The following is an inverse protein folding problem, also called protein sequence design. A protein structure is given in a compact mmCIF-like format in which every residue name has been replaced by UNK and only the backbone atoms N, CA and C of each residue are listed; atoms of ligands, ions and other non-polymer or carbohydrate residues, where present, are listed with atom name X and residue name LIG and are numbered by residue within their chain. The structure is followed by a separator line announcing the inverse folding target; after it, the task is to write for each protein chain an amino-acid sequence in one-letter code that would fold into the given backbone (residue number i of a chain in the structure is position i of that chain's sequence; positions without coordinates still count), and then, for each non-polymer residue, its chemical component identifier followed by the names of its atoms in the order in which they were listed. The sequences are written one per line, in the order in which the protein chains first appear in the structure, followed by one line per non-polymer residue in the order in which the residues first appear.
data_IF_914222338045
#
_entry.id   IF_914222338045
#
_cell.length_a   1.000
_cell.length_b   1.000
_cell.length_c   1.000
_cell.angle_alpha   90.00
_cell.angle_beta   90.00
_cell.angle_gamma   90.00
#
_symmetry.space_group_name_H-M   'P 1'
#
loop_
_entity.id
_entity.type
_entity.pdbx_description
1 polymer ?
#
# COMPACT_ATOMS: atom_id res chain seq x y z
N UNK A 1 7.45 5.02 30.85
CA UNK A 1 6.82 6.43 31.07
C UNK A 1 7.20 7.10 29.69
N UNK A 2 5.91 7.41 28.85
CA UNK A 2 5.89 7.81 27.70
C UNK A 2 4.72 7.60 26.93
N UNK A 3 3.42 8.13 27.27
CA UNK A 3 2.40 7.80 26.66
C UNK A 3 1.60 8.87 25.82
N UNK A 4 2.17 8.45 24.48
CA UNK A 4 1.49 9.65 23.41
C UNK A 4 0.31 8.89 23.82
N UNK A 5 -0.91 10.23 23.74
CA UNK A 5 -1.77 10.37 23.89
C UNK A 5 -2.49 11.16 22.69
N UNK A 6 -3.27 10.12 21.61
CA UNK A 6 -3.86 10.81 20.36
C UNK A 6 -5.56 10.56 20.97
N UNK A 7 -6.29 11.07 21.16
CA UNK A 7 -7.88 11.67 21.71
C UNK A 7 -8.59 11.47 20.35
N UNK A 8 -8.23 10.51 19.87
CA UNK A 8 -9.65 10.69 18.97
C UNK A 8 -11.46 10.38 19.50
N UNK A 9 -11.53 11.22 20.52
CA UNK A 9 -12.78 11.04 21.02
C UNK A 9 -13.46 11.80 19.98
N UNK A 10 -14.48 11.09 19.16
CA UNK A 10 -16.22 11.58 19.65
C UNK A 10 -16.60 10.28 18.20
N UNK A 11 -17.17 9.25 18.21
CA UNK A 11 -18.04 8.35 17.39
C UNK A 11 -16.65 7.83 15.53
N UNK A 12 -16.32 6.86 16.84
CA UNK A 12 -15.62 5.39 15.68
C UNK A 12 -16.84 4.76 15.34
N UNK A 13 -17.49 5.31 13.87
CA UNK A 13 -18.28 4.48 12.92
C UNK A 13 -17.26 3.16 12.43
N UNK A 14 -17.58 2.28 13.18
CA UNK A 14 -16.88 0.87 12.94
C UNK A 14 -18.24 -0.02 12.06
N UNK A 15 -17.72 -0.05 10.60
CA UNK A 15 -18.28 -1.66 10.49
C UNK A 15 -17.03 -2.47 9.51
N UNK A 16 -17.52 -3.55 9.43
CA UNK A 16 -16.60 -5.08 9.16
C UNK A 16 -17.10 -4.90 7.79
N UNK A 17 -15.49 -5.10 7.64
CA UNK A 17 -15.19 -5.19 5.66
C UNK A 17 -14.62 -6.52 5.45
N UNK A 18 -15.06 -7.50 5.75
CA UNK A 18 -14.63 -9.13 5.47
C UNK A 18 -13.92 -9.23 4.35
N UNK A 19 -14.46 -8.43 2.64
CA UNK A 19 -13.63 -8.94 1.72
C UNK A 19 -12.47 -8.04 1.75
N UNK A 20 -12.04 -7.82 2.70
CA UNK A 20 -10.68 -6.81 2.59
C UNK A 20 -9.25 -7.90 3.05
N UNK A 21 -8.69 -8.44 2.07
CA UNK A 21 -7.27 -8.93 2.02
C UNK A 21 -6.33 -8.68 1.78
N UNK A 22 -5.97 -7.54 2.95
CA UNK A 22 -4.39 -6.85 3.06
C UNK A 22 -3.65 -8.27 3.19
N UNK A 23 -2.66 -8.06 2.28
CA UNK A 23 -1.18 -9.25 3.02
C UNK A 23 -1.47 -9.29 4.11
N UNK A 24 -1.40 -10.51 4.62
CA UNK A 24 -0.92 -10.98 5.95
C UNK A 24 0.59 -11.58 5.67
N UNK A 25 1.35 -10.39 6.30
CA UNK A 25 2.75 -10.86 6.46
C UNK A 25 3.28 -11.92 8.22
N UNK A 26 2.24 -12.34 8.89
CA UNK A 26 2.30 -13.02 10.28
C UNK A 26 3.01 -14.20 9.92
N UNK A 27 2.77 -14.89 8.73
CA UNK A 27 4.21 -16.14 8.54
C UNK A 27 5.36 -15.56 7.11
N UNK A 28 6.30 -16.47 7.22
CA UNK A 28 7.49 -16.24 6.46
C UNK A 28 7.35 -16.41 5.18
N UNK A 29 6.13 -16.73 4.96
CA UNK A 29 5.76 -16.85 3.28
C UNK A 29 4.79 -16.01 3.06
N UNK A 30 5.07 -15.07 1.81
CA UNK A 30 4.00 -14.30 1.27
C UNK A 30 3.49 -14.99 0.38
N UNK A 31 1.78 -14.95 0.55
CA UNK A 31 1.25 -15.86 -0.45
C UNK A 31 0.54 -14.78 -1.29
N UNK A 32 1.32 -14.64 -2.52
CA UNK A 32 -0.03 -13.95 -3.59
C UNK A 32 -0.64 -14.55 -4.08
N UNK A 33 -1.86 -13.57 -4.65
CA UNK A 33 -2.81 -14.38 -5.79
C UNK A 33 -2.99 -15.35 -6.50
N UNK A 34 -1.97 -15.50 -7.29
CA UNK A 34 -1.15 -15.99 -8.19
C UNK A 34 0.20 -16.26 -8.89
N UNK A 35 0.83 -16.88 -9.31
CA UNK A 35 2.22 -16.51 -9.92
C UNK A 35 2.64 -15.24 -10.97
N UNK A 36 1.52 -15.10 -11.54
CA UNK A 36 1.51 -13.48 -11.81
C UNK A 36 2.17 -12.16 -11.35
N UNK A 37 1.64 -12.48 -9.92
CA UNK A 37 1.53 -11.10 -8.89
C UNK A 37 2.71 -11.06 -8.71
N UNK A 38 3.87 -11.77 -8.76
CA UNK A 38 5.63 -11.97 -8.54
C UNK A 38 6.29 -12.19 -9.27
N UNK A 39 7.64 -11.60 -9.32
CA UNK A 39 8.43 -12.21 -10.04
C UNK A 39 9.31 -13.52 -9.72
N UNK A 40 9.15 -14.39 -9.38
CA UNK A 40 9.31 -15.64 -9.00
C UNK A 40 10.08 -15.28 -7.59
N UNK A 41 10.81 -16.18 -6.99
CA UNK A 41 11.28 -16.16 -5.83
C UNK A 41 12.76 -15.31 -5.84
N UNK A 42 13.19 -15.14 -4.40
CA UNK A 42 14.44 -14.64 -4.03
C UNK A 42 15.45 -15.27 -4.16
N UNK A 43 16.75 -14.68 -3.85
CA UNK A 43 17.82 -15.24 -4.03
C UNK A 43 17.67 -16.46 -2.72
N UNK A 44 18.05 -17.75 -3.10
CA UNK A 44 17.98 -18.65 -1.97
C UNK A 44 19.15 -18.55 -0.98
N UNK A 45 20.32 -18.54 -1.81
CA UNK A 45 21.52 -19.17 -0.85
C UNK A 45 22.63 -18.40 -1.95
N UNK A 46 22.59 -17.17 -2.13
CA UNK A 46 23.08 -16.13 -2.95
C UNK A 46 22.59 -16.11 -4.19
N UNK A 47 24.01 -14.96 -5.38
CA UNK A 47 23.32 -14.82 -6.69
C UNK A 47 24.52 -15.53 -7.38
N UNK A 48 23.41 -16.65 -8.23
CA UNK A 48 23.48 -17.75 -8.62
C UNK A 48 24.18 -17.30 -10.42
N UNK A 49 24.51 -17.79 -11.21
CA UNK A 49 24.89 -17.28 -12.72
C UNK A 49 23.21 -17.36 -13.28
N UNK A 50 22.21 -18.34 -12.97
CA UNK A 50 21.01 -18.77 -13.15
C UNK A 50 20.00 -17.58 -12.60
N UNK A 51 20.31 -16.69 -11.66
CA UNK A 51 19.67 -16.18 -10.92
C UNK A 51 19.97 -14.80 -11.43
N UNK A 52 20.90 -14.78 -11.98
CA UNK A 52 21.81 -13.13 -12.75
C UNK A 52 20.81 -12.98 -14.31
N UNK A 53 20.46 -14.53 -14.87
CA UNK A 53 19.95 -14.27 -16.34
C UNK A 53 18.20 -14.43 -16.45
N UNK A 54 17.60 -14.96 -15.22
CA UNK A 54 16.37 -14.45 -14.72
C UNK A 54 16.26 -12.96 -14.93
N UNK A 55 17.09 -12.42 -14.06
CA UNK A 55 17.11 -10.82 -13.82
C UNK A 55 17.10 -9.87 -14.91
N UNK A 56 17.64 -10.42 -15.51
CA UNK A 56 18.23 -9.85 -16.61
C UNK A 56 17.65 -9.94 -17.83
N UNK A 57 16.69 -10.73 -17.66
CA UNK A 57 15.19 -11.00 -18.64
C UNK A 57 13.88 -9.61 -18.48
N UNK A 58 14.48 -9.29 -17.39
CA UNK A 58 13.07 -8.85 -16.84
C UNK A 58 13.31 -6.78 -17.47
N UNK A 59 12.49 -6.55 -18.39
CA UNK A 59 12.34 -5.20 -19.06
C UNK A 59 12.49 -3.80 -17.67
N UNK A 60 13.56 -3.76 -17.04
CA UNK A 60 13.33 -2.99 -16.31
C UNK A 60 13.38 -1.58 -16.82
N UNK A 61 13.49 -0.34 -15.96
CA UNK A 61 12.76 1.10 -16.12
C UNK A 61 11.93 1.26 -17.35
N UNK A 62 11.19 0.32 -17.84
CA UNK A 62 9.95 0.75 -18.56
C UNK A 62 9.18 -0.44 -18.43
N UNK A 63 7.98 -0.30 -19.10
CA UNK A 63 6.48 -1.14 -18.91
C UNK A 63 6.65 -2.50 -19.12
N UNK A 64 6.28 -3.09 -18.55
CA UNK A 64 6.39 -4.38 -18.91
C UNK A 64 5.16 -5.07 -19.31
N UNK A 65 5.02 -4.65 -20.78
CA UNK A 65 3.87 -5.70 -21.50
C UNK A 65 3.10 -7.02 -21.37
N UNK A 66 4.48 -7.97 -21.05
CA UNK A 66 4.38 -9.49 -20.85
C UNK A 66 3.34 -9.51 -19.70
N UNK A 67 3.94 -9.15 -18.35
CA UNK A 67 3.00 -9.39 -16.95
C UNK A 67 2.19 -8.02 -16.70
N UNK A 68 2.04 -7.10 -17.63
CA UNK A 68 1.01 -5.22 -17.38
C UNK A 68 1.83 -4.90 -16.06
N UNK A 69 2.91 -4.77 -15.76
CA UNK A 69 3.82 -4.16 -14.86
C UNK A 69 4.36 -3.10 -15.14
N UNK A 70 4.16 -1.92 -14.77
CA UNK A 70 5.05 -0.63 -14.45
C UNK A 70 6.28 -1.02 -13.41
N UNK A 71 7.54 -0.83 -14.00
CA UNK A 71 8.33 -1.01 -13.84
C UNK A 71 9.55 -0.03 -13.75
N UNK A 72 9.27 1.22 -13.80
CA UNK A 72 9.31 2.73 -13.96
C UNK A 72 9.38 3.06 -12.18
N UNK A 73 10.73 3.89 -11.73
CA UNK A 73 10.65 4.59 -11.01
C UNK A 73 9.73 6.13 -10.32
N UNK A 74 9.59 6.64 -9.70
CA UNK A 74 8.74 7.85 -9.68
C UNK A 74 9.58 9.18 -9.18
N UNK A 75 10.94 8.73 -8.79
CA UNK A 75 12.13 9.08 -8.39
C UNK A 75 13.19 9.23 -9.74
N UNK A 76 12.69 8.84 -11.03
CA UNK A 76 13.67 8.37 -12.47
C UNK A 76 14.14 7.11 -12.04
N UNK A 77 15.22 7.40 -12.97
CA UNK A 77 15.89 6.11 -13.65
C UNK A 77 16.73 5.27 -12.83
N UNK A 78 16.50 4.34 -12.34
CA UNK A 78 17.16 3.57 -11.22
C UNK A 78 18.07 2.55 -12.03
N UNK A 79 19.15 2.36 -11.50
CA UNK A 79 20.86 1.72 -11.98
C UNK A 79 20.52 0.09 -11.67
N UNK A 80 21.04 -0.59 -12.44
CA UNK A 80 21.06 -2.14 -12.20
C UNK A 80 22.45 -2.30 -11.87
N UNK A 81 22.63 -3.19 -10.48
CA UNK A 81 24.02 -4.22 -10.48
C UNK A 81 24.72 -4.59 -12.03
N UNK A 82 25.88 -4.22 -12.37
CA UNK A 82 26.33 -4.80 -13.70
C UNK A 82 26.40 -6.49 -13.54
N UNK A 83 27.32 -7.21 -12.44
CA UNK A 83 27.33 -8.51 -12.01
C UNK A 83 26.01 -9.53 -11.89
N UNK A 84 24.67 -9.05 -11.13
CA UNK A 84 23.86 -9.76 -11.32
C UNK A 84 23.00 -9.06 -12.13
N UNK A 85 22.62 -8.22 -12.47
CA UNK A 85 21.25 -7.20 -12.99
C UNK A 85 20.12 -6.83 -12.33
N UNK A 86 20.48 -6.84 -10.79
CA UNK A 86 19.27 -6.75 -9.90
C UNK A 86 19.65 -5.20 -9.72
N UNK A 87 18.04 -4.75 -9.84
CA UNK A 87 17.86 -2.98 -9.41
C UNK A 87 18.34 -3.06 -8.29
N UNK A 88 18.85 -1.65 -8.20
CA UNK A 88 19.71 -1.00 -6.58
C UNK A 88 19.02 0.23 -6.86
N UNK A 89 18.43 -0.31 -5.24
CA UNK A 89 17.90 0.79 -4.67
C UNK A 89 18.12 2.02 -5.18
N UNK A 90 17.33 3.17 -5.25
CA UNK A 90 17.65 4.60 -5.37
C UNK A 90 18.26 5.48 -3.93
N UNK A 91 17.49 4.89 -3.47
CA UNK A 91 17.56 5.28 -1.99
C UNK A 91 19.07 4.54 -1.21
N UNK A 92 19.95 4.39 -2.01
CA UNK A 92 20.91 3.77 -1.57
C UNK A 92 21.00 2.48 -0.52
N UNK A 93 22.04 2.06 -0.30
CA UNK A 93 22.28 0.24 0.35
C UNK A 93 21.38 0.30 2.01
N UNK A 94 20.61 -0.65 1.76
CA UNK A 94 19.59 -1.18 3.12
C UNK A 94 20.71 -1.83 3.60
N UNK A 95 21.56 -2.81 3.15
CA UNK A 95 22.17 -3.90 4.14
C UNK A 95 21.95 -5.04 3.74
N UNK A 96 20.58 -5.27 3.08
CA UNK A 96 19.95 -6.41 2.67
C UNK A 96 19.68 -6.56 1.01
N UNK A 97 20.27 -8.12 0.44
CA UNK A 97 20.29 -8.45 -0.50
C UNK A 97 18.85 -9.32 -1.18
N UNK A 98 18.60 -8.77 -2.57
CA UNK A 98 17.36 -9.54 -2.81
C UNK A 98 15.84 -8.11 -2.80
N UNK A 99 14.88 -8.82 -2.57
CA UNK A 99 13.54 -8.37 -3.08
C UNK A 99 13.03 -8.40 -1.58
N UNK A 100 13.05 -9.32 -0.83
CA UNK A 100 12.72 -9.94 0.54
C UNK A 100 11.19 -10.21 0.19
N UNK A 101 10.51 -9.84 0.91
CA UNK A 101 8.93 -9.82 0.79
C UNK A 101 7.87 -9.19 -0.20
N UNK A 102 8.97 -8.70 -1.22
CA UNK A 102 8.43 -7.25 -1.80
C UNK A 102 7.87 -8.73 -3.65
N UNK A 103 6.53 -8.25 -3.69
CA UNK A 103 6.47 -9.25 -5.24
C UNK A 103 7.22 -9.01 -5.94
N UNK A 104 7.54 -7.72 -6.70
CA UNK A 104 8.81 -7.46 -7.82
C UNK A 104 9.98 -6.87 -7.54
N UNK A 105 10.82 -7.37 -8.62
CA UNK A 105 12.49 -6.88 -8.33
C UNK A 105 12.29 -5.13 -8.81
N UNK A 106 12.92 -4.25 -8.01
CA UNK A 106 13.03 -2.34 -7.86
C UNK A 106 11.56 -1.64 -7.70
N UNK A 107 10.99 -1.19 -8.59
CA UNK A 107 9.75 -0.30 -7.84
C UNK A 107 8.53 -1.26 -7.50
N UNK A 108 8.08 -0.97 -6.18
CA UNK A 108 6.64 -1.92 -5.86
C UNK A 108 5.39 -0.60 -5.57
N UNK A 109 4.82 -0.52 -7.05
CA UNK A 109 3.79 1.02 -6.70
C UNK A 109 2.42 0.59 -5.98
N UNK A 110 2.07 1.57 -5.25
CA UNK A 110 1.23 1.16 -3.93
C UNK A 110 0.57 2.80 -4.44
N UNK A 111 -1.22 2.40 -4.80
CA UNK A 111 -1.98 3.72 -4.45
C UNK A 111 -2.05 3.54 -2.98
N UNK A 112 -2.31 4.42 -2.19
CA UNK A 112 -3.16 4.84 -0.94
C UNK A 112 -4.24 6.00 -0.91
N UNK A 113 -5.21 5.41 -0.71
CA UNK A 113 -6.45 6.15 -0.76
C UNK A 113 -6.62 6.87 0.77
N UNK A 114 -7.33 8.37 0.83
CA UNK A 114 -7.39 8.58 2.08
C UNK A 114 -8.54 9.64 1.48
N UNK A 115 -9.73 9.32 2.02
CA UNK A 115 -11.13 9.59 2.16
C UNK A 115 -11.03 10.84 3.48
N UNK A 116 -11.42 12.09 3.51
CA UNK A 116 -11.51 12.89 4.13
C UNK A 116 -12.35 13.78 4.05
N UNK A 117 -12.83 14.12 5.13
CA UNK A 117 -14.14 14.90 5.47
C UNK A 117 -13.98 15.75 6.56
N UNK A 118 -14.61 17.15 6.64
CA UNK A 118 -14.61 18.37 7.56
C UNK A 118 -14.86 17.76 9.09
N UNK A 119 -14.64 17.73 10.04
CA UNK A 119 -15.49 17.23 11.30
C UNK A 119 -16.22 18.20 12.03
N UNK A 120 -17.92 18.15 11.29
CA UNK A 120 -18.68 18.94 12.24
C UNK A 120 -19.54 19.20 13.34
N UNK A 121 -19.68 20.07 14.32
CA UNK A 121 -20.71 19.82 15.48
C UNK A 121 -22.07 19.33 15.24
N UNK A 122 -22.40 18.34 15.08
CA UNK A 122 -23.72 17.66 14.64
C UNK A 122 -25.32 18.72 15.32
N UNK A 123 -24.99 19.93 16.00
CA UNK A 123 -25.98 20.51 16.63
C UNK A 123 -25.68 21.88 16.02
N UNK A 124 -25.00 22.40 15.32
CA UNK A 124 -24.80 23.55 14.55
C UNK A 124 -24.25 23.11 13.49
N UNK A 125 -23.58 22.34 12.39
CA UNK A 125 -23.72 22.45 11.32
C UNK A 125 -21.97 22.71 10.93
N UNK A 126 -21.55 23.91 12.20
CA UNK A 126 -20.40 24.71 12.06
C UNK A 126 -18.76 23.92 12.17
N UNK A 127 -17.91 23.74 11.42
CA UNK A 127 -16.64 23.01 11.37
C UNK A 127 -16.46 22.67 12.92
N UNK A 128 -15.48 22.08 13.19
CA UNK A 128 -15.20 21.96 14.28
C UNK A 128 -13.25 22.69 14.52
N UNK A 129 -13.22 23.54 15.44
CA UNK A 129 -11.51 23.81 15.42
C UNK A 129 -11.13 23.75 16.67
N UNK A 130 -9.56 23.12 16.40
CA UNK A 130 -8.84 23.44 16.73
C UNK A 130 -7.49 23.62 17.37
N UNK A 131 -7.01 24.87 18.03
CA UNK A 131 -6.01 25.82 17.59
C UNK A 131 -5.99 26.33 16.64
N UNK A 132 -7.32 27.19 16.29
CA UNK A 132 -7.80 28.52 15.28
C UNK A 132 -7.69 27.14 13.34
N UNK A 133 -7.82 25.88 13.69
CA UNK A 133 -7.38 24.73 12.38
C UNK A 133 -8.76 23.94 12.71
N UNK A 134 -9.40 23.80 11.10
CA UNK A 134 -10.24 22.73 10.79
C UNK A 134 -10.00 21.63 11.38
N UNK A 135 -10.73 20.81 12.10
CA UNK A 135 -10.26 18.86 11.87
C UNK A 135 -11.14 18.34 11.05
N UNK A 136 -9.76 17.80 10.54
CA UNK A 136 -10.31 16.50 9.55
C UNK A 136 -10.21 15.42 10.15
N UNK A 137 -11.20 14.65 9.58
CA UNK A 137 -11.50 13.43 9.70
C UNK A 137 -11.57 12.13 8.59
N UNK A 138 -10.72 11.09 9.03
CA UNK A 138 -10.48 10.08 7.99
C UNK A 138 -10.27 8.94 7.87
N UNK A 139 -10.64 7.81 6.98
CA UNK A 139 -11.56 6.75 7.01
C UNK A 139 -10.04 5.83 7.13
N UNK A 140 -10.39 5.48 8.15
CA UNK A 140 -9.12 4.12 8.45
C UNK A 140 -9.69 2.91 8.77
N UNK A 141 -9.22 1.78 8.00
CA UNK A 141 -9.41 0.26 8.30
C UNK A 141 -8.63 -0.40 9.91
N UNK A 142 -9.58 -0.70 10.41
CA UNK A 142 -8.94 -1.33 11.50
C UNK A 142 -8.68 -2.99 11.58
N UNK A 143 -7.06 -3.34 11.56
CA UNK A 143 -6.33 -4.85 11.56
C UNK A 143 -5.91 -4.97 12.43
N UNK A 144 -6.27 -6.13 13.16
CA UNK A 144 -5.31 -6.96 14.46
C UNK A 144 -5.10 -5.83 15.30
N UNK A 145 -5.93 -4.75 15.75
CA UNK A 145 -6.11 -3.53 16.93
C UNK A 145 -4.95 -2.62 16.17
N UNK A 146 -4.93 -2.37 14.90
CA UNK A 146 -4.33 -1.38 14.38
C UNK A 146 -4.91 -1.07 13.27
N UNK A 147 -4.76 0.75 12.79
CA UNK A 147 -5.11 1.36 11.89
C UNK A 147 -4.50 1.79 10.90
N UNK A 148 -5.25 0.94 9.75
CA UNK A 148 -4.06 0.81 8.47
C UNK A 148 -5.12 2.34 7.24
N UNK A 149 -4.56 2.87 6.63
CA UNK A 149 -5.11 3.28 5.57
C UNK A 149 -5.12 2.60 4.03
N UNK A 150 -6.75 2.34 3.57
CA UNK A 150 -6.82 1.44 2.68
C UNK A 150 -5.75 1.78 1.49
N UNK A 151 -4.88 0.78 0.77
CA UNK A 151 -4.12 1.01 -0.11
C UNK A 151 -4.52 -0.57 -1.14
N UNK A 152 -4.34 0.16 -2.47
CA UNK A 152 -4.28 -0.86 -3.92
C UNK A 152 -3.26 -1.24 -4.46
N UNK A 153 -2.64 -2.39 -5.05
CA UNK A 153 -1.64 -2.02 -5.95
C UNK A 153 -2.11 -2.11 -7.60
N UNK A 154 -0.97 -1.58 -7.94
CA UNK A 154 -1.53 -0.85 -9.45
C UNK A 154 -1.98 -1.73 -10.86
N UNK A 155 -2.21 -3.07 -10.38
CA UNK A 155 -2.93 -3.86 -10.87
C UNK A 155 -4.01 -4.79 -11.07
N UNK A 156 -4.30 -5.02 -9.96
CA UNK A 156 -5.74 -5.18 -9.27
C UNK A 156 -6.34 -4.60 -8.76
N UNK A 157 -7.72 -3.43 -9.58
CA UNK A 157 -8.64 -2.55 -8.66
C UNK A 157 -9.30 -4.29 -8.36
N UNK A 158 -8.43 -4.49 -6.85
CA UNK A 158 -9.41 -5.08 -5.89
C UNK A 158 -9.55 -4.22 -5.07
N UNK A 159 -10.14 -3.05 -5.04
CA UNK A 159 -10.73 -2.21 -4.73
C UNK A 159 -12.20 -2.71 -4.41
N UNK A 160 -12.90 -4.01 -4.36
CA UNK A 160 -14.35 -4.34 -4.48
C UNK A 160 -14.94 -3.20 -4.62
N UNK A 161 -15.71 -2.68 -5.52
CA UNK A 161 -16.86 -1.73 -5.91
C UNK A 161 -17.60 -1.29 -4.65
N UNK A 162 -17.28 -2.39 -3.66
CA UNK A 162 -17.87 -2.37 -2.45
C UNK A 162 -17.74 -1.22 -1.18
N UNK A 163 -15.89 -1.17 -1.41
CA UNK A 163 -15.55 -0.18 -0.99
C UNK A 163 -15.53 1.00 -0.88
N UNK A 164 -16.09 1.47 -1.98
CA UNK A 164 -16.30 2.81 -2.73
C UNK A 164 -17.66 3.06 -2.23
N UNK A 165 -18.58 1.84 -2.15
CA UNK A 165 -20.27 1.72 -1.86
C UNK A 165 -20.14 1.83 -0.48
N UNK A 166 -19.57 1.06 0.39
CA UNK A 166 -19.23 1.07 1.81
C UNK A 166 -18.85 2.73 2.53
N UNK A 167 -18.06 3.30 1.59
CA UNK A 167 -17.13 4.61 2.14
C UNK A 167 -18.75 5.65 1.68
N UNK A 168 -19.26 5.47 0.88
CA UNK A 168 -20.40 6.37 -0.04
C UNK A 168 -21.34 5.91 1.42
N UNK A 169 -21.61 5.06 1.61
CA UNK A 169 -23.04 4.74 2.32
C UNK A 169 -23.04 5.16 3.85
N UNK A 170 -21.75 4.93 4.32
CA UNK A 170 -21.22 5.05 5.99
C UNK A 170 -21.03 6.88 6.42
N UNK A 171 -21.05 7.64 4.73
CA UNK A 171 -20.94 9.05 4.82
C UNK A 171 -22.17 9.80 3.68
N UNK A 172 -22.54 9.09 3.15
CA UNK A 172 -23.59 9.06 2.10
C UNK A 172 -25.02 9.62 3.35
N UNK A 173 -25.07 8.20 4.27
CA UNK A 173 -26.60 8.88 5.27
C UNK A 173 -26.07 10.06 6.09
N UNK A 174 -25.18 11.05 5.42
CA UNK A 174 -25.71 12.45 5.81
C UNK A 174 -25.98 13.38 5.01
N UNK A 175 -26.29 12.67 3.81
CA UNK A 175 -26.48 13.78 2.40
C UNK A 175 -27.97 13.63 2.10
N UNK A 176 -28.82 13.22 2.81
CA UNK A 176 -30.57 13.57 2.68
C UNK A 176 -31.02 14.00 4.20
N UNK A 177 -30.40 15.46 4.15
CA UNK A 177 -31.54 16.46 4.79
C UNK A 177 -31.45 17.87 4.23
#
# INVERSE_FOLDING_TARGET
MSRLYFWLLHSLHQTRYPDYFAYDSSEETVLYPDETAHDGENFQHGVSFGSSAILRSIPFNTYDSKNHIRRQSLLGRYRLDPNTGAPLNPMGRTGLLGKGLLPHWGPNHSIVIVVTQWSRNPKSGTPVLRGNKGVLQVVALERNKRFCLPWVRSFSLIIPLNLLTILLSSFGAYFTS
#
